data_IF_326704455213
#
_entry.id   IF_326704455213
#
_cell.length_a   1.000
_cell.length_b   1.000
_cell.length_c   1.000
_cell.angle_alpha   90.00
_cell.angle_beta   90.00
_cell.angle_gamma   90.00
#
_symmetry.space_group_name_H-M   'P 1'
#
loop_
_entity.id
_entity.type
_entity.pdbx_description
1 polymer ?
#
# COMPACT_ATOMS: atom_id res chain seq x y z
N UNK A 1 13.87 31.65 7.96
CA UNK A 1 12.98 30.66 7.28
C UNK A 1 12.13 31.26 6.35
N UNK A 2 11.97 31.77 4.95
CA UNK A 2 11.40 32.08 4.42
C UNK A 2 10.08 31.41 4.15
N UNK A 3 8.93 31.56 4.86
CA UNK A 3 7.82 31.20 3.98
C UNK A 3 7.39 29.62 3.07
N UNK A 4 7.79 28.63 4.09
CA UNK A 4 7.67 26.92 3.56
C UNK A 4 6.35 26.71 2.92
N UNK A 5 6.30 27.00 2.04
CA UNK A 5 4.45 26.20 1.77
C UNK A 5 3.47 25.84 2.83
N UNK A 6 2.62 25.84 3.31
CA UNK A 6 1.73 25.50 4.08
C UNK A 6 1.30 24.24 3.19
N UNK A 7 0.82 24.44 2.17
CA UNK A 7 -0.09 23.52 0.99
C UNK A 7 0.93 23.31 -0.43
N UNK A 8 0.83 22.02 -0.70
CA UNK A 8 1.30 22.21 -2.24
C UNK A 8 -0.04 21.14 -2.95
N UNK A 9 -0.41 21.75 -3.79
CA UNK A 9 -0.97 20.69 -4.77
C UNK A 9 -0.72 19.81 -5.89
N UNK A 10 -1.12 18.54 -5.95
CA UNK A 10 -0.61 17.93 -7.03
C UNK A 10 -1.94 17.49 -7.84
N UNK A 11 -1.66 17.43 -9.16
CA UNK A 11 -2.54 16.29 -10.26
C UNK A 11 -1.76 15.63 -11.22
N UNK A 12 -2.10 14.16 -11.40
CA UNK A 12 -1.89 13.68 -13.04
C UNK A 12 -2.82 12.53 -13.01
N UNK A 13 -3.68 12.92 -14.48
CA UNK A 13 -4.34 12.43 -15.14
C UNK A 13 -5.59 12.70 -14.22
N UNK A 14 -6.54 11.13 -13.89
CA UNK A 14 -7.63 11.34 -13.05
C UNK A 14 -7.45 11.62 -11.44
N UNK A 15 -6.20 11.35 -10.82
CA UNK A 15 -5.52 11.66 -9.49
C UNK A 15 -5.48 13.21 -8.92
N UNK A 16 -5.61 13.87 -8.00
CA UNK A 16 -5.13 15.00 -7.45
C UNK A 16 -5.38 15.01 -6.06
N UNK A 17 -4.23 15.32 -5.51
CA UNK A 17 -4.26 15.75 -4.22
C UNK A 17 -3.50 16.91 -3.40
N UNK A 18 -3.72 17.72 -1.95
CA UNK A 18 -3.20 18.56 -1.27
C UNK A 18 -2.56 18.19 -0.33
N UNK A 19 -1.15 18.22 -0.28
CA UNK A 19 0.04 17.71 0.62
C UNK A 19 0.01 19.23 1.87
N UNK A 20 -0.36 18.75 3.40
CA UNK A 20 -0.46 20.13 3.69
C UNK A 20 0.27 19.56 5.63
N UNK A 21 1.34 20.25 6.06
CA UNK A 21 1.80 20.54 7.37
C UNK A 21 1.44 21.74 8.13
N UNK A 22 0.83 22.00 9.58
CA UNK A 22 1.04 23.10 10.00
C UNK A 22 2.09 23.78 10.40
N UNK A 23 3.58 23.51 10.12
CA UNK A 23 4.14 24.48 10.02
C UNK A 23 4.89 24.93 8.80
N UNK A 24 4.36 24.11 7.45
CA UNK A 24 5.28 24.03 6.49
C UNK A 24 5.61 22.90 6.00
N UNK A 25 5.66 22.45 4.82
CA UNK A 25 6.43 21.75 3.94
C UNK A 25 7.73 21.97 3.46
N UNK A 26 8.27 21.25 3.51
CA UNK A 26 9.98 20.85 2.72
C UNK A 26 10.30 19.55 1.66
N UNK A 27 10.62 20.32 0.74
CA UNK A 27 11.00 19.00 -0.75
C UNK A 27 11.96 19.76 -1.14
N UNK A 28 12.66 19.19 -1.74
CA UNK A 28 14.06 18.98 -2.90
C UNK A 28 13.89 18.71 -3.85
N UNK A 29 12.81 17.95 -4.97
CA UNK A 29 12.50 17.78 -5.84
C UNK A 29 12.54 15.91 -5.56
N UNK A 30 13.18 15.25 -5.01
CA UNK A 30 13.51 13.84 -4.50
C UNK A 30 12.04 13.14 -3.30
N UNK A 31 12.13 14.18 -2.41
CA UNK A 31 11.29 13.25 -1.39
C UNK A 31 9.82 14.64 -1.01
N UNK A 32 8.88 14.95 -0.26
CA UNK A 32 8.33 15.59 0.77
C UNK A 32 8.54 14.94 1.95
N UNK A 33 8.46 16.55 2.47
CA UNK A 33 8.79 16.76 3.80
C UNK A 33 8.18 17.61 4.86
N UNK A 34 7.91 17.67 6.40
CA UNK A 34 7.61 18.63 6.97
C UNK A 34 9.18 19.68 7.45
N UNK A 35 8.52 21.24 7.91
CA UNK A 35 9.82 21.90 7.92
C UNK A 35 10.23 21.53 9.34
N UNK A 36 9.10 21.18 10.46
CA UNK A 36 9.21 21.36 11.88
C UNK A 36 9.24 19.99 12.12
N UNK A 37 10.39 19.33 13.17
CA UNK A 37 10.01 18.03 13.24
C UNK A 37 9.00 17.83 14.74
N UNK A 38 8.45 16.59 14.53
CA UNK A 38 7.29 16.22 14.95
C UNK A 38 5.56 16.49 14.81
N UNK A 39 6.14 17.61 13.84
CA UNK A 39 4.42 17.67 13.05
C UNK A 39 4.21 16.46 11.92
N UNK A 40 2.74 16.69 11.46
CA UNK A 40 2.71 15.88 10.82
C UNK A 40 2.33 15.68 9.10
N UNK A 41 2.88 15.25 8.14
CA UNK A 41 2.37 15.48 6.97
C UNK A 41 0.57 14.68 6.44
N UNK A 42 0.28 15.86 5.95
CA UNK A 42 -0.93 15.07 5.96
C UNK A 42 -1.86 15.31 4.30
N UNK A 43 -2.01 14.06 3.69
CA UNK A 43 -2.39 14.06 2.42
C UNK A 43 -3.75 14.06 1.65
N UNK A 44 -4.48 15.40 1.20
CA UNK A 44 -5.93 15.06 0.97
C UNK A 44 -5.96 14.69 -0.05
N UNK A 45 -6.89 13.84 -1.03
CA UNK A 45 -7.31 13.23 -1.97
C UNK A 45 -8.65 14.06 -2.71
N UNK A 46 -8.16 15.12 -3.57
CA UNK A 46 -8.78 15.89 -4.11
C UNK A 46 -9.59 15.42 -5.63
N UNK A 47 -9.24 14.59 -6.01
CA UNK A 47 -9.27 13.99 -7.26
C UNK A 47 -10.16 12.63 -7.51
N UNK A 48 -10.13 11.77 -8.35
CA UNK A 48 -10.83 10.71 -8.02
C UNK A 48 -10.82 9.63 -7.08
N UNK A 49 -11.74 9.18 -6.66
CA UNK A 49 -11.32 7.79 -5.62
C UNK A 49 -10.07 7.57 -5.74
N UNK A 50 -9.77 7.63 -4.60
CA UNK A 50 -8.45 6.77 -4.33
C UNK A 50 -8.90 5.39 -3.10
N UNK A 51 -8.37 4.53 -3.16
CA UNK A 51 -8.51 3.29 -2.57
C UNK A 51 -7.46 2.37 -2.45
N UNK A 52 -6.39 2.65 -3.34
CA UNK A 52 -5.36 2.03 -3.46
C UNK A 52 -4.33 2.91 -2.90
N UNK A 53 -3.21 3.19 -2.21
CA UNK A 53 -2.14 3.82 -1.91
C UNK A 53 -0.19 2.94 -1.48
N UNK A 54 0.28 3.44 -2.09
CA UNK A 54 1.74 2.92 -1.83
C UNK A 54 3.23 4.19 -2.30
N UNK A 55 3.76 3.72 -0.73
CA UNK A 55 5.12 5.16 -1.16
C UNK A 55 6.00 4.52 -0.37
N UNK A 56 7.06 4.98 -0.11
CA UNK A 56 8.63 5.00 0.64
C UNK A 56 7.79 6.11 2.10
N UNK A 57 8.02 5.76 2.98
CA UNK A 57 7.63 6.44 4.34
C UNK A 57 9.25 6.30 5.45
N UNK A 58 9.29 7.33 5.57
CA UNK A 58 10.58 7.42 6.17
C UNK A 58 10.77 8.63 7.34
N UNK A 59 11.78 8.77 8.37
CA UNK A 59 12.07 9.76 8.64
C UNK A 59 13.15 10.43 8.43
N UNK A 60 13.48 11.30 8.27
CA UNK A 60 14.83 11.82 8.15
C UNK A 60 15.39 13.07 9.38
N UNK A 61 16.57 13.76 9.41
CA UNK A 61 17.17 14.32 10.42
C UNK A 61 17.27 15.93 9.12
N UNK A 62 18.30 16.78 10.19
CA UNK A 62 18.24 18.46 9.73
C UNK A 62 19.50 17.98 8.60
N UNK A 63 20.05 17.14 8.44
CA UNK A 63 20.98 16.81 7.28
C UNK A 63 20.36 16.20 6.54
N UNK A 64 19.16 15.52 6.16
CA UNK A 64 18.47 15.03 5.06
C UNK A 64 18.93 13.53 5.85
N UNK A 65 19.44 13.13 6.32
CA UNK A 65 19.83 11.58 6.69
C UNK A 65 18.84 10.87 7.01
N UNK A 66 18.71 9.75 6.66
CA UNK A 66 17.53 8.60 6.84
C UNK A 66 17.93 8.67 8.52
N UNK A 67 16.99 8.31 9.16
CA UNK A 67 16.42 7.72 10.63
C UNK A 67 15.60 6.88 10.83
N UNK A 68 16.42 5.69 11.39
CA UNK A 68 15.97 4.48 11.72
C UNK A 68 14.95 4.82 12.63
N UNK A 69 13.83 4.89 12.89
CA UNK A 69 12.63 5.37 14.08
C UNK A 69 11.49 5.24 13.62
N UNK A 70 10.52 4.85 14.60
CA UNK A 70 8.97 4.66 13.98
C UNK A 70 8.51 5.80 13.35
N UNK A 71 7.36 5.68 12.36
CA UNK A 71 6.58 6.19 11.95
C UNK A 71 5.00 5.92 11.56
N UNK A 72 4.23 6.25 12.17
CA UNK A 72 3.36 6.12 12.25
C UNK A 72 2.06 6.83 10.78
N UNK A 73 1.28 5.60 9.79
CA UNK A 73 0.42 6.02 8.93
C UNK A 73 -0.75 5.51 9.28
N UNK A 74 -1.73 6.69 9.35
CA UNK A 74 -2.64 6.47 9.25
C UNK A 74 -3.99 7.22 8.38
N UNK A 75 -4.75 6.31 7.84
CA UNK A 75 -5.88 6.37 6.94
C UNK A 75 -6.91 6.36 7.34
N UNK A 76 -7.89 7.51 6.35
CA UNK A 76 -9.19 7.78 6.68
C UNK A 76 -10.31 7.17 6.31
N UNK A 77 -9.86 5.94 6.11
CA UNK A 77 -10.55 4.63 6.17
C UNK A 77 -10.76 3.26 7.71
N UNK A 78 -9.67 4.16 8.37
CA UNK A 78 -9.40 3.74 9.39
C UNK A 78 -8.33 2.70 10.02
N UNK A 79 -7.78 2.52 8.72
CA UNK A 79 -6.58 2.08 9.01
C UNK A 79 -5.39 2.66 9.50
N UNK A 80 -4.77 2.12 10.46
CA UNK A 80 -3.40 2.12 10.96
C UNK A 80 -2.37 1.59 11.13
N UNK A 81 -1.23 1.94 10.84
CA UNK A 81 -0.10 1.28 10.89
C UNK A 81 1.51 2.30 11.46
N UNK A 82 2.07 1.63 12.80
CA UNK A 82 3.17 1.98 12.90
C UNK A 82 4.46 1.43 12.28
N UNK A 83 5.45 1.57 12.31
CA UNK A 83 7.08 1.09 11.71
C UNK A 83 8.18 1.65 12.00
N UNK A 84 9.17 0.86 11.74
CA UNK A 84 10.59 1.29 11.77
C UNK A 84 11.06 1.25 10.78
N UNK A 85 11.45 1.59 9.77
CA UNK A 85 12.39 0.88 8.51
C UNK A 85 13.52 1.39 9.40
N UNK A 86 14.41 0.18 8.56
CA UNK A 86 15.96 0.32 8.81
C UNK A 86 16.72 0.68 7.22
N UNK A 87 16.18 1.30 6.35
CA UNK A 87 16.77 1.71 5.41
C UNK A 87 15.36 2.56 4.51
N UNK A 88 15.61 3.12 3.27
CA UNK A 88 14.99 3.64 2.70
C UNK A 88 14.14 2.45 1.74
N UNK A 89 15.23 1.53 1.06
CA UNK A 89 14.91 0.51 0.68
C UNK A 89 13.73 -0.42 1.88
N UNK A 90 13.76 -0.54 2.49
CA UNK A 90 12.53 -1.39 3.64
C UNK A 90 11.70 -0.17 3.74
N UNK A 91 11.42 0.91 3.77
CA UNK A 91 9.92 2.27 4.32
C UNK A 91 9.12 1.80 3.18
N UNK A 92 9.08 1.36 2.19
CA UNK A 92 7.58 0.61 1.41
C UNK A 92 6.77 0.21 2.04
N UNK A 93 5.82 1.24 1.91
CA UNK A 93 4.15 -0.13 2.76
C UNK A 93 3.39 0.68 1.37
N UNK A 94 2.31 -0.60 1.37
CA UNK A 94 1.25 -0.57 0.12
C UNK A 94 -0.03 -0.90 0.71
N UNK A 95 -0.88 -0.11 0.39
CA UNK A 95 -2.09 -0.20 1.73
C UNK A 95 -3.46 -0.22 0.23
N UNK A 96 -4.62 -1.09 0.28
CA UNK A 96 -5.89 -1.10 -0.15
C UNK A 96 -6.59 -1.29 0.50
N UNK A 97 -7.87 -0.54 0.19
CA UNK A 97 -9.06 -0.49 0.86
C UNK A 97 -10.44 -0.89 0.26
N UNK A 98 -11.21 -1.25 0.55
CA UNK A 98 -12.92 -1.33 -0.30
C UNK A 98 -13.68 -0.36 0.16
N UNK A 99 -13.51 0.92 0.39
CA UNK A 99 -13.69 2.46 0.85
C UNK A 99 -13.11 3.03 0.31
N UNK A 100 -13.40 4.23 -0.34
CA UNK A 100 -12.77 5.49 -0.40
C UNK A 100 -11.50 6.49 0.78
N UNK A 101 -10.46 5.84 1.04
CA UNK A 101 -9.33 5.95 1.09
C UNK A 101 -9.45 8.17 0.43
N UNK A 102 -9.58 8.82 1.62
CA UNK A 102 -10.01 10.43 1.23
C UNK A 102 -8.65 11.50 1.63
N UNK A 103 -8.14 10.69 3.39
CA UNK A 103 -6.61 11.30 3.29
C UNK A 103 -6.02 10.20 4.25
N UNK A 104 -4.35 10.72 4.05
CA UNK A 104 -3.24 9.58 4.36
C UNK A 104 -2.44 10.91 5.15
N UNK A 105 -2.46 10.21 6.56
CA UNK A 105 -1.46 11.22 7.58
C UNK A 105 -0.38 10.17 7.88
N UNK A 106 0.66 10.95 8.04
CA UNK A 106 1.80 10.57 8.52
C UNK A 106 2.72 11.17 9.81
N UNK A 107 2.87 10.89 10.82
CA UNK A 107 3.00 11.27 12.01
C UNK A 107 4.66 10.28 12.52
N UNK A 108 5.62 10.79 13.69
CA UNK A 108 6.01 10.31 14.26
C UNK A 108 6.25 10.97 15.58
N UNK A 109 5.58 11.83 15.79
CA UNK A 109 5.81 12.77 17.37
C UNK A 109 6.80 13.12 17.79
N UNK A 110 8.25 12.82 17.17
CA UNK A 110 9.20 12.96 17.49
C UNK A 110 10.06 14.75 17.15
N UNK A 111 10.16 15.72 17.85
CA UNK A 111 10.28 17.05 17.51
C UNK A 111 11.88 17.10 17.14
N UNK A 112 12.88 15.86 17.06
CA UNK A 112 14.11 16.04 16.05
C UNK A 112 14.34 15.24 15.42
N UNK A 113 12.59 15.09 14.53
CA UNK A 113 12.77 14.03 13.20
C UNK A 113 11.78 14.60 12.22
N UNK A 114 12.05 14.58 10.79
CA UNK A 114 10.65 14.93 9.94
C UNK A 114 9.99 13.97 9.25
N UNK A 115 8.48 13.38 9.56
CA UNK A 115 8.15 12.94 8.19
C UNK A 115 8.29 12.65 6.95
N UNK A 116 9.01 11.78 5.82
CA UNK A 116 9.03 12.17 4.95
C UNK A 116 8.56 10.84 4.51
N UNK A 117 7.75 11.13 3.15
CA UNK A 117 7.18 10.48 1.89
C UNK A 117 8.02 10.62 0.64
N UNK A 118 8.38 9.30 -0.34
CA UNK A 118 8.69 9.73 -1.21
C UNK A 118 7.89 8.51 -2.24
N UNK A 119 7.94 8.58 -3.49
CA UNK A 119 7.74 7.68 -4.71
C UNK A 119 5.96 7.25 -4.34
N UNK A 120 5.34 8.26 -3.82
CA UNK A 120 3.78 8.06 -3.56
C UNK A 120 3.27 7.82 -4.83
N UNK A 121 2.07 7.00 -4.58
CA UNK A 121 1.65 6.34 -6.15
C UNK A 121 0.21 6.39 -5.47
N UNK A 122 -0.63 6.86 -5.94
CA UNK A 122 -2.11 6.26 -5.37
C UNK A 122 -2.51 5.77 -6.85
N UNK A 123 -4.05 5.09 -6.71
CA UNK A 123 -5.08 5.07 -7.97
C UNK A 123 -5.95 4.22 -7.20
N UNK A 124 -6.58 2.76 -8.08
CA UNK A 124 -8.24 2.27 -7.86
C UNK A 124 -7.04 1.35 -7.59
N UNK A 125 -7.91 0.07 -6.59
CA UNK A 125 -7.27 -0.93 -6.28
C UNK A 125 -8.16 -2.06 -7.83
N UNK A 126 -7.33 -2.60 -8.34
CA UNK A 126 -8.32 -3.61 -9.49
C UNK A 126 -8.53 -4.86 -8.35
N UNK A 127 -10.11 -4.90 -8.29
CA UNK A 127 -10.42 -5.90 -8.01
C UNK A 127 -9.62 -6.87 -7.70
N UNK A 128 -9.21 -7.56 -6.80
CA UNK A 128 -8.63 -8.70 -6.02
C UNK A 128 -8.81 -9.94 -6.94
N UNK A 129 -7.81 -10.91 -7.14
CA UNK A 129 -8.03 -12.05 -7.88
C UNK A 129 -9.26 -13.03 -7.44
N UNK A 130 -10.22 -12.30 -6.92
CA UNK A 130 -11.55 -13.23 -6.28
C UNK A 130 -12.72 -12.48 -7.21
N UNK A 131 -12.69 -11.36 -8.02
CA UNK A 131 -13.85 -10.95 -8.46
C UNK A 131 -14.72 -11.29 -9.86
N UNK A 132 -13.55 -11.93 -10.93
CA UNK A 132 -14.03 -13.30 -11.70
C UNK A 132 -12.40 -13.58 -12.06
N UNK A 133 -12.57 -14.61 -11.29
CA UNK A 133 -11.75 -15.87 -11.49
C UNK A 133 -13.29 -16.94 -11.65
N UNK A 134 -13.50 -17.10 -12.92
CA UNK A 134 -14.49 -18.24 -13.14
C UNK A 134 -13.78 -19.98 -12.71
N UNK A 135 -14.27 -20.34 -11.79
CA UNK A 135 -13.53 -21.38 -10.88
C UNK A 135 -12.59 -22.27 -12.04
N UNK A 136 -11.07 -22.31 -11.42
CA UNK A 136 -10.42 -22.51 -12.25
C UNK A 136 -10.56 -24.27 -12.94
N UNK A 137 -10.45 -24.00 -14.05
CA UNK A 137 -10.38 -25.37 -15.11
C UNK A 137 -10.08 -26.91 -14.60
N UNK A 138 -9.09 -26.38 -13.23
CA UNK A 138 -7.67 -27.08 -12.76
C UNK A 138 -8.79 -27.87 -11.83
N UNK A 139 -10.05 -27.41 -11.06
CA UNK A 139 -11.22 -28.12 -10.41
C UNK A 139 -12.00 -29.50 -11.31
N UNK A 140 -12.04 -28.52 -12.50
CA UNK A 140 -12.79 -29.71 -13.74
C UNK A 140 -11.96 -30.52 -13.57
N UNK A 141 -10.61 -30.05 -14.11
CA UNK A 141 -9.51 -31.60 -14.73
C UNK A 141 -9.26 -32.36 -13.90
N UNK A 142 -9.16 -31.53 -12.38
CA UNK A 142 -9.00 -32.97 -11.39
C UNK A 142 -10.06 -33.71 -11.17
N UNK A 143 -11.36 -33.34 -11.21
CA UNK A 143 -12.58 -34.06 -11.03
C UNK A 143 -12.78 -34.93 -12.23
N UNK A 144 -12.16 -34.19 -13.63
CA UNK A 144 -11.98 -35.56 -14.73
C UNK A 144 -10.92 -36.62 -14.47
N UNK A 145 -9.81 -36.43 -13.89
CA UNK A 145 -8.63 -37.23 -13.70
C UNK A 145 -8.90 -38.25 -13.03
N UNK A 146 -9.70 -37.93 -11.97
CA UNK A 146 -10.14 -38.90 -10.56
C UNK A 146 -11.19 -39.69 -10.66
N UNK A 147 -12.19 -39.05 -11.93
CA UNK A 147 -13.03 -40.09 -12.48
C UNK A 147 -12.78 -41.19 -13.15
N UNK A 148 -11.42 -40.32 -14.37
CA UNK A 148 -10.96 -41.91 -15.14
C UNK A 148 -10.05 -42.61 -14.28
N UNK A 149 -9.87 -42.19 -13.43
CA UNK A 149 -8.95 -43.11 -12.37
C UNK A 149 -10.03 -44.05 -12.10
N UNK A 150 -10.85 -44.13 -11.61
CA UNK A 150 -11.86 -44.91 -10.99
C UNK A 150 -12.48 -45.94 -11.90
N UNK A 151 -12.71 -45.24 -13.19
CA UNK A 151 -13.22 -46.07 -14.01
C UNK A 151 -12.63 -47.11 -14.11
N UNK A 152 -11.33 -47.01 -14.82
CA UNK A 152 -9.86 -47.59 -14.65
C UNK A 152 -9.66 -48.95 -13.71
N UNK A 153 -9.70 -48.21 -12.74
CA UNK A 153 -9.75 -49.15 -11.66
C UNK A 153 -10.77 -50.34 -11.49
N UNK A 154 -11.86 -50.12 -12.09
CA UNK A 154 -13.30 -50.91 -12.03
C UNK A 154 -12.93 -52.04 -13.19
N UNK A 155 -12.01 -51.61 -14.29
CA UNK A 155 -11.81 -52.96 -15.27
C UNK A 155 -10.79 -53.94 -14.93
N UNK A 156 -10.03 -53.86 -14.09
CA UNK A 156 -8.86 -54.78 -14.01
C UNK A 156 -9.69 -55.68 -12.72
N UNK A 157 -10.99 -55.59 -12.80
CA UNK A 157 -11.82 -57.11 -11.84
C UNK A 157 -12.60 -57.86 -12.79
N UNK A 158 -11.85 -58.52 -13.74
CA UNK A 158 -12.42 -60.26 -13.33
C UNK A 158 -11.31 -60.91 -14.05
N UNK A 159 -11.22 -61.99 -13.35
CA UNK A 159 -12.33 -63.09 -12.38
C UNK A 159 -11.33 -64.29 -12.08
N UNK A 160 -10.95 -65.06 -11.30
CA UNK A 160 -10.47 -65.91 -10.34
C UNK A 160 -11.12 -67.20 -11.17
N UNK A 161 -10.63 -68.10 -12.03
CA UNK A 161 -10.86 -69.40 -12.28
C UNK A 161 -10.17 -70.18 -11.53
N UNK A 162 -10.89 -71.31 -10.34
CA UNK A 162 -10.54 -72.28 -9.87
C UNK A 162 -10.58 -73.38 -10.56
N UNK A 163 -9.52 -74.19 -10.02
CA UNK A 163 -9.69 -75.42 -10.66
C UNK A 163 -9.81 -76.41 -9.55
#
# INVERSE_FOLDING_TARGET
MDNAPASLDFSQGAYAYTATARYGLYGNGDFLSVVLGGDALVITFTGANVDAIGGNFYNTGFDEEFQALAITIALSDGTSTTFAPTSIADSYRGFTSDVAIRSLTISNGIFSSFVTVDNLTVGTALAGPGADVPEPASLALMGAGLAGLALLRRRRTPASSAF
#
